data_IF_338178112654
#
_entry.id   IF_338178112654
#
_cell.length_a   1.000
_cell.length_b   1.000
_cell.length_c   1.000
_cell.angle_alpha   90.00
_cell.angle_beta   90.00
_cell.angle_gamma   90.00
#
_symmetry.space_group_name_H-M   'P 1'
#
loop_
_entity.id
_entity.type
_entity.pdbx_description
1 polymer ?
#
# COMPACT_ATOMS: atom_id res chain seq x y z
N UNK A 1 21.98 -12.29 -0.14
CA UNK A 1 21.28 -10.58 -0.23
C UNK A 1 20.34 -10.26 1.22
N UNK A 2 21.03 -9.49 1.73
CA UNK A 2 20.10 -8.66 3.12
C UNK A 2 18.70 -8.50 2.38
N UNK A 3 17.47 -8.38 2.79
CA UNK A 3 16.05 -8.59 2.69
C UNK A 3 15.72 -6.79 2.74
N UNK A 4 15.60 -6.35 1.96
CA UNK A 4 15.15 -4.95 1.31
C UNK A 4 13.72 -4.26 2.22
N UNK A 5 14.32 -3.56 3.49
CA UNK A 5 12.89 -3.05 4.33
C UNK A 5 11.86 -1.72 2.92
N UNK A 6 10.70 -1.62 3.53
CA UNK A 6 9.88 -1.53 2.82
C UNK A 6 9.78 -0.03 2.75
N UNK A 7 10.72 0.67 3.92
CA UNK A 7 11.49 2.50 3.59
C UNK A 7 12.05 2.31 2.33
N UNK A 8 13.36 1.33 2.64
CA UNK A 8 14.15 1.40 1.70
C UNK A 8 14.10 1.32 0.43
N UNK A 9 12.92 0.52 0.11
CA UNK A 9 12.11 -0.14 -1.27
C UNK A 9 11.58 1.12 -2.00
N UNK A 10 10.57 2.19 -0.79
CA UNK A 10 10.10 3.67 -1.13
C UNK A 10 11.20 4.39 -1.63
N UNK A 11 12.08 4.51 -0.78
CA UNK A 11 13.60 5.53 -1.00
C UNK A 11 14.08 5.03 -2.22
N UNK A 12 14.14 4.14 -3.06
CA UNK A 12 15.11 4.17 -4.19
C UNK A 12 14.45 4.18 -5.36
N UNK A 13 13.11 4.96 -5.34
CA UNK A 13 12.30 4.98 -6.57
C UNK A 13 12.79 6.23 -7.09
N UNK A 14 12.79 6.59 -8.42
CA UNK A 14 12.86 7.58 -9.29
C UNK A 14 12.68 8.40 -9.33
N UNK A 15 10.91 8.30 -8.53
CA UNK A 15 10.00 9.81 -8.47
C UNK A 15 9.94 9.12 -6.30
N UNK A 16 10.51 10.41 -5.82
CA UNK A 16 10.18 10.19 -4.42
C UNK A 16 8.93 10.52 -4.01
N UNK A 17 8.44 9.99 -2.82
CA UNK A 17 7.13 9.86 -2.55
C UNK A 17 6.71 11.63 -1.95
N UNK A 18 5.77 12.49 -2.19
CA UNK A 18 5.76 13.22 -1.41
C UNK A 18 5.66 13.27 0.10
N UNK A 19 6.26 14.22 0.79
CA UNK A 19 6.77 14.03 2.11
C UNK A 19 5.37 14.21 2.98
N UNK A 20 4.17 15.01 2.66
CA UNK A 20 2.73 14.34 3.46
C UNK A 20 2.24 12.96 3.29
N UNK A 21 2.78 12.49 1.94
CA UNK A 21 1.79 10.92 1.94
C UNK A 21 2.89 9.98 2.98
N UNK A 22 4.36 10.66 2.52
CA UNK A 22 5.28 9.60 3.39
C UNK A 22 5.12 9.01 4.79
N UNK A 23 4.26 10.04 5.47
CA UNK A 23 3.99 9.90 6.59
C UNK A 23 3.07 9.05 7.03
N UNK A 24 1.90 8.73 5.74
CA UNK A 24 1.20 7.46 6.06
C UNK A 24 1.69 6.43 5.11
N UNK A 25 2.51 6.28 4.76
CA UNK A 25 3.20 4.80 4.63
C UNK A 25 4.22 4.18 6.04
N UNK A 26 3.56 2.95 6.21
CA UNK A 26 4.16 2.38 7.33
C UNK A 26 5.86 1.71 6.64
N UNK A 27 6.62 2.19 7.56
CA UNK A 27 8.65 2.05 6.64
C UNK A 27 8.57 0.39 7.41
N UNK A 28 8.37 -0.07 7.84
CA UNK A 28 8.77 -1.33 8.54
C UNK A 28 8.70 -2.60 7.85
N UNK A 29 9.18 -3.62 8.17
CA UNK A 29 9.47 -4.86 7.76
C UNK A 29 9.81 -4.90 6.37
N UNK A 30 9.68 -6.45 5.91
CA UNK A 30 10.39 -6.58 4.28
C UNK A 30 9.49 -6.45 3.22
N UNK A 31 9.94 -6.12 2.17
CA UNK A 31 9.13 -5.63 0.92
C UNK A 31 8.77 -7.16 0.34
N UNK A 32 7.23 -7.54 0.55
CA UNK A 32 6.60 -8.35 -0.62
C UNK A 32 5.49 -7.83 -0.82
N UNK A 33 4.98 -8.32 -1.46
CA UNK A 33 3.25 -8.41 -2.12
C UNK A 33 2.43 -8.17 -0.76
N UNK A 34 2.20 -9.19 -0.51
CA UNK A 34 1.39 -9.68 0.85
C UNK A 34 1.52 -8.43 1.87
N UNK A 35 2.62 -7.99 1.88
CA UNK A 35 2.84 -7.12 3.37
C UNK A 35 2.30 -5.70 2.64
N UNK A 36 2.38 -5.16 1.54
CA UNK A 36 2.06 -4.11 0.96
C UNK A 36 0.40 -4.46 0.90
N UNK A 37 -0.41 -5.32 0.27
CA UNK A 37 -1.38 -5.88 0.60
C UNK A 37 -2.32 -5.20 1.48
N UNK A 38 -1.91 -6.27 2.82
CA UNK A 38 -1.95 -5.69 4.36
C UNK A 38 -1.58 -4.47 4.87
N UNK A 39 -0.97 -3.00 3.98
CA UNK A 39 -0.66 -2.10 4.34
C UNK A 39 -1.67 -1.43 3.75
N UNK A 40 -2.28 -1.57 2.39
CA UNK A 40 -3.22 -0.91 1.86
C UNK A 40 -4.72 -1.56 2.73
N UNK A 41 -4.99 -2.51 2.85
CA UNK A 41 -5.81 -3.05 4.00
C UNK A 41 -6.18 -2.03 5.08
N UNK A 42 -5.00 -1.73 6.05
CA UNK A 42 -4.83 -0.88 6.91
C UNK A 42 -5.46 0.49 7.03
N UNK A 43 -4.88 1.25 5.31
CA UNK A 43 -4.71 2.73 5.36
C UNK A 43 -6.36 2.59 5.05
N UNK A 44 -6.70 1.79 4.13
CA UNK A 44 -8.35 1.90 3.96
C UNK A 44 -9.15 1.72 4.83
N UNK A 45 -9.18 1.01 5.93
CA UNK A 45 -9.49 0.66 7.38
C UNK A 45 -9.45 2.26 8.19
N UNK A 46 -8.16 2.49 7.88
CA UNK A 46 -8.38 4.11 8.85
C UNK A 46 -8.90 4.77 8.15
N UNK A 47 -9.09 4.94 6.85
CA UNK A 47 -9.71 6.05 6.19
C UNK A 47 -11.35 5.73 6.82
N UNK A 48 -11.92 4.40 6.54
CA UNK A 48 -13.03 4.25 7.04
C UNK A 48 -13.15 4.17 8.65
N UNK A 49 -12.46 4.45 9.58
CA UNK A 49 -12.62 4.36 11.40
C UNK A 49 -13.04 6.23 11.68
N UNK A 50 -12.84 6.55 10.47
CA UNK A 50 -13.33 8.25 10.72
C UNK A 50 -13.06 8.90 11.90
N UNK A 51 -11.32 8.51 12.34
CA UNK A 51 -11.26 9.28 13.47
C UNK A 51 -10.62 10.52 13.87
N UNK A 52 -10.30 11.16 12.52
CA UNK A 52 -9.17 12.54 12.39
C UNK A 52 -9.75 12.84 10.74
N UNK A 53 -10.61 14.61 10.86
CA UNK A 53 -10.43 14.89 10.23
C UNK A 53 -10.31 15.11 8.22
N UNK A 54 -11.39 15.36 7.55
CA UNK A 54 -11.49 14.89 6.46
C UNK A 54 -10.06 14.53 5.17
N UNK A 55 -9.16 15.64 5.73
CA UNK A 55 -7.46 15.17 5.64
C UNK A 55 -6.96 14.36 5.35
N UNK A 56 -7.04 13.28 6.74
CA UNK A 56 -6.41 12.58 7.17
C UNK A 56 -6.84 11.16 6.58
N UNK A 57 -8.73 11.03 6.55
CA UNK A 57 -8.92 10.10 5.79
C UNK A 57 -8.54 9.80 4.77
N UNK A 58 -8.62 11.38 3.49
CA UNK A 58 -7.97 11.29 2.27
C UNK A 58 -6.78 11.05 2.10
N UNK A 59 -5.40 11.04 2.67
CA UNK A 59 -4.42 10.60 2.76
C UNK A 59 -4.69 9.18 3.11
N UNK A 60 -5.57 8.96 4.04
CA UNK A 60 -5.05 6.90 4.04
C UNK A 60 -5.82 6.52 2.67
N UNK A 61 -6.77 7.23 2.03
CA UNK A 61 -7.00 6.61 0.81
C UNK A 61 -6.04 6.68 -0.55
N UNK A 62 -5.19 7.35 0.04
CA UNK A 62 -3.58 7.86 -1.31
C UNK A 62 -3.04 6.47 -0.64
N UNK A 63 -2.78 6.38 0.53
CA UNK A 63 -1.82 5.43 1.18
C UNK A 63 -2.17 4.20 0.58
N UNK A 64 -3.69 4.20 0.60
CA UNK A 64 -3.98 3.02 0.37
C UNK A 64 -3.71 2.31 -1.49
N UNK A 65 -4.11 3.67 -1.83
CA UNK A 65 -4.17 3.32 -3.49
C UNK A 65 -2.55 3.22 -3.71
N UNK A 66 -1.52 3.59 -3.26
CA UNK A 66 0.00 4.01 -3.51
C UNK A 66 0.53 2.66 -3.00
N UNK A 67 -0.24 1.76 -1.75
CA UNK A 67 0.26 0.43 -1.48
C UNK A 67 -0.24 -0.80 -2.22
N UNK A 68 -1.66 -0.36 -3.21
CA UNK A 68 -2.28 -1.02 -3.84
C UNK A 68 -0.78 -1.00 -5.45
N UNK A 69 -0.60 0.14 -6.12
CA UNK A 69 0.17 -0.01 -7.13
C UNK A 69 1.81 -0.44 -7.16
N UNK A 70 2.11 -0.45 -5.30
CA UNK A 70 3.45 -0.99 -4.95
C UNK A 70 3.22 -2.67 -5.14
N UNK A 71 2.50 -3.43 -4.39
CA UNK A 71 2.15 -4.68 -4.48
C UNK A 71 1.62 -4.75 -5.94
N UNK A 72 1.30 -4.56 -6.70
CA UNK A 72 0.77 -4.50 -8.05
C UNK A 72 2.44 -4.63 -9.19
N UNK A 73 2.61 -3.35 -9.08
CA UNK A 73 4.67 -3.56 -10.11
C UNK A 73 5.38 -4.55 -9.04
N UNK A 74 5.06 -5.26 -7.69
CA UNK A 74 5.81 -6.20 -7.06
C UNK A 74 5.79 -7.09 -8.06
N UNK A 75 4.15 -7.92 -8.09
CA UNK A 75 4.03 -8.80 -8.56
C UNK A 75 3.98 -9.08 -10.31
N UNK A 76 3.88 -8.11 -11.44
CA UNK A 76 4.58 -7.78 -11.91
C UNK A 76 5.78 -8.02 -12.40
N UNK A 77 7.25 -7.58 -11.78
CA UNK A 77 8.33 -7.26 -11.81
C UNK A 77 8.89 -9.25 -11.49
N UNK A 78 8.21 -9.68 -10.59
CA UNK A 78 8.57 -10.91 -10.02
C UNK A 78 7.88 -12.06 -10.41
N UNK A 79 6.34 -11.71 -10.87
CA UNK A 79 5.70 -13.25 -11.61
C UNK A 79 5.06 -12.63 -12.54
N UNK A 80 4.66 -11.78 -13.21
CA UNK A 80 3.99 -11.63 -14.43
C UNK A 80 2.77 -11.82 -14.10
N UNK A 81 2.19 -11.92 -13.26
CA UNK A 81 0.70 -12.53 -13.15
C UNK A 81 -0.50 -11.54 -13.19
N UNK A 82 -1.19 -11.25 -13.95
CA UNK A 82 -2.38 -10.50 -14.21
C UNK A 82 -3.52 -11.08 -13.41
N UNK A 83 -3.56 -12.15 -12.72
CA UNK A 83 -4.87 -12.74 -11.97
C UNK A 83 -4.05 -12.48 -10.61
N UNK A 84 -2.98 -12.42 -10.48
CA UNK A 84 -2.29 -11.62 -9.03
C UNK A 84 -2.66 -10.50 -8.70
N UNK A 85 -2.74 -9.30 -9.94
CA UNK A 85 -2.81 -8.06 -9.82
C UNK A 85 -4.68 -7.71 -9.20
N UNK A 86 -5.30 -8.88 -9.72
CA UNK A 86 -6.87 -8.16 -9.56
C UNK A 86 -7.04 -9.07 -7.91
N UNK A 87 -6.42 -10.36 -7.62
CA UNK A 87 -6.64 -10.51 -6.38
C UNK A 87 -6.33 -9.33 -5.12
N UNK A 88 -5.20 -8.75 -5.54
CA UNK A 88 -4.86 -7.52 -4.76
C UNK A 88 -5.58 -6.72 -4.85
N UNK A 89 -6.22 -6.26 -5.87
CA UNK A 89 -7.53 -4.75 -5.65
C UNK A 89 -8.41 -5.51 -4.93
N UNK A 90 -9.01 -6.61 -5.64
CA UNK A 90 -10.46 -7.42 -4.62
C UNK A 90 -10.10 -7.24 -3.59
N UNK A 91 -8.99 -7.68 -2.92
CA UNK A 91 -8.77 -8.28 -1.44
C UNK A 91 -9.01 -7.11 -0.39
N UNK A 92 -8.34 -5.90 -1.02
CA UNK A 92 -8.14 -4.30 -0.82
C UNK A 92 -9.54 -3.48 -0.86
N UNK A 93 -10.41 -4.30 -1.79
CA UNK A 93 -11.87 -3.31 -1.54
C UNK A 93 -12.92 -4.39 -0.83
N UNK A 94 -12.37 -5.27 -0.72
CA UNK A 94 -13.34 -6.27 -0.07
C UNK A 94 -13.06 -6.02 1.50
N UNK A 95 -11.96 -5.69 2.17
CA UNK A 95 -11.35 -5.09 3.39
C UNK A 95 -12.07 -4.42 3.96
N UNK A 96 -12.08 -3.23 3.03
CA UNK A 96 -12.07 -1.81 3.06
C UNK A 96 -14.01 -1.81 3.14
N UNK A 97 -14.99 -2.38 2.33
CA UNK A 97 -16.13 -2.41 2.14
C UNK A 97 -17.09 -3.44 2.26
N UNK A 98 -16.96 -4.59 3.43
CA UNK A 98 -18.06 -5.23 3.53
C UNK A 98 -18.37 -5.03 4.86
N UNK A 99 -19.82 -4.61 4.46
CA UNK A 99 -20.78 -4.10 6.21
C UNK A 99 -21.00 -5.48 6.93
#
# INVERSE_FOLDING_TARGET
MAALTFGEWIDRRERPVPEPLRRHLNTDGTVTADAMVRAAERAAQACRAGTHRDRDAAFGLLAADAYITYACLWLVVNDGCTDALKSVVRRVAGAAWRE
#
